data_IF_448119486105
#
_entry.id   IF_448119486105
#
_cell.length_a   1.000
_cell.length_b   1.000
_cell.length_c   1.000
_cell.angle_alpha   90.00
_cell.angle_beta   90.00
_cell.angle_gamma   90.00
#
_symmetry.space_group_name_H-M   'P 1'
#
loop_
_entity.id
_entity.type
_entity.pdbx_description
1 polymer ?
#
# COMPACT_ATOMS: atom_id res chain seq x y z
N UNK A 1 -0.99 6.64 -15.73
CA UNK A 1 -1.34 5.74 -14.12
C UNK A 1 -1.44 6.74 -13.24
N UNK A 2 -2.48 6.94 -12.17
CA UNK A 2 -2.47 7.74 -11.17
C UNK A 2 -3.03 7.11 -10.14
N UNK A 3 -2.94 7.48 -8.49
CA UNK A 3 -3.67 7.06 -7.60
C UNK A 3 -5.50 7.62 -7.80
N UNK A 4 -6.22 6.15 -7.38
CA UNK A 4 -7.29 6.22 -7.13
C UNK A 4 -7.99 6.58 -5.51
N UNK A 5 -8.47 7.28 -4.91
CA UNK A 5 -9.00 7.36 -3.47
C UNK A 5 -10.41 6.46 -3.37
N UNK A 6 -10.84 5.85 -2.50
CA UNK A 6 -12.20 5.30 -2.54
C UNK A 6 -12.21 5.73 -1.20
N UNK A 7 -13.35 5.99 -0.87
CA UNK A 7 -13.77 7.06 -0.15
C UNK A 7 -15.59 6.84 0.56
N UNK A 8 -15.52 7.04 1.96
CA UNK A 8 -17.31 6.60 1.95
C UNK A 8 -17.24 6.95 3.50
N UNK A 9 -18.63 6.51 4.47
CA UNK A 9 -18.13 6.46 6.11
C UNK A 9 -17.97 4.73 5.98
N UNK A 10 -18.16 4.59 7.40
CA UNK A 10 -17.92 3.26 8.09
C UNK A 10 -18.78 2.03 7.40
N UNK A 11 -18.42 0.71 7.07
CA UNK A 11 -19.38 -0.25 6.62
C UNK A 11 -19.83 0.29 5.23
N UNK A 12 -19.64 1.24 4.37
CA UNK A 12 -20.00 1.25 2.68
C UNK A 12 -19.39 0.52 2.01
N UNK A 13 -18.22 -0.19 2.44
CA UNK A 13 -17.71 -1.86 1.86
C UNK A 13 -16.79 -1.52 1.32
N UNK A 14 -15.80 -0.26 1.58
CA UNK A 14 -14.55 0.22 0.85
C UNK A 14 -13.80 -1.25 1.08
N UNK A 15 -13.27 -1.98 2.03
CA UNK A 15 -12.42 -3.05 2.02
C UNK A 15 -12.84 -4.23 1.70
N UNK A 16 -14.36 -4.20 1.41
CA UNK A 16 -14.68 -5.30 0.51
C UNK A 16 -14.47 -5.61 -1.11
N UNK A 17 -14.76 -4.26 -1.56
CA UNK A 17 -14.72 -4.04 -3.24
C UNK A 17 -12.40 -3.75 -2.73
N UNK A 18 -12.01 -3.64 -2.21
CA UNK A 18 -10.49 -3.78 -2.33
C UNK A 18 -10.24 -5.10 -1.94
N UNK A 19 -10.54 -5.94 -1.32
CA UNK A 19 -10.46 -7.24 -1.35
C UNK A 19 -11.33 -8.08 -2.58
N UNK A 20 -12.03 -7.79 -3.01
CA UNK A 20 -12.57 -8.50 -4.28
C UNK A 20 -11.83 -7.78 -5.43
N UNK A 21 -10.98 -6.54 -5.25
CA UNK A 21 -10.13 -6.92 -6.47
C UNK A 21 -8.79 -7.41 -6.30
N UNK A 22 -8.34 -6.94 -5.14
CA UNK A 22 -7.17 -8.02 -4.46
C UNK A 22 -6.91 -9.61 -4.56
N UNK A 23 -8.65 -10.11 -5.30
CA UNK A 23 -8.91 -11.73 -5.09
C UNK A 23 -8.79 -12.29 -3.55
N UNK A 24 -9.20 -11.96 -2.72
CA UNK A 24 -9.31 -12.33 -1.36
C UNK A 24 -10.91 -12.70 -0.72
N UNK A 25 -11.84 -11.83 -1.96
CA UNK A 25 -13.53 -12.08 -1.70
C UNK A 25 -13.55 -12.19 -3.23
N UNK A 26 -14.67 -13.53 -3.23
CA UNK A 26 -15.09 -13.91 -4.82
C UNK A 26 -16.71 -12.49 -4.44
N UNK A 27 -17.05 -12.21 -5.70
CA UNK A 27 -18.18 -11.33 -6.01
C UNK A 27 -19.09 -12.27 -6.52
N UNK A 28 -20.63 -11.96 -6.29
CA UNK A 28 -21.45 -12.62 -6.27
C UNK A 28 -21.66 -12.65 -8.20
N UNK A 29 -21.11 -11.01 -8.56
CA UNK A 29 -21.56 -10.82 -10.31
C UNK A 29 -20.45 -9.69 -10.37
N UNK A 30 -19.88 -9.64 -11.77
CA UNK A 30 -19.53 -8.72 -12.30
C UNK A 30 -17.56 -9.60 -13.12
N UNK A 31 -16.78 -8.26 -13.74
CA UNK A 31 -15.91 -9.19 -13.90
C UNK A 31 -15.39 -7.64 -14.12
N UNK A 32 -13.69 -8.19 -13.48
CA UNK A 32 -12.73 -7.15 -13.73
C UNK A 32 -11.87 -6.98 -14.91
N UNK A 33 -11.44 -5.99 -15.58
CA UNK A 33 -10.76 -5.55 -16.84
C UNK A 33 -9.57 -4.98 -16.44
N UNK A 34 -8.05 -5.68 -16.83
CA UNK A 34 -6.92 -5.17 -17.25
C UNK A 34 -6.70 -4.36 -18.43
N UNK A 35 -6.57 -2.91 -18.76
CA UNK A 35 -6.10 -2.51 -19.74
C UNK A 35 -7.30 -2.76 -21.03
N UNK A 36 -7.81 -2.94 -20.63
CA UNK A 36 -9.59 -3.24 -21.86
C UNK A 36 -9.72 -4.90 -21.92
N UNK A 37 -9.16 -5.48 -21.27
CA UNK A 37 -9.23 -7.49 -20.96
C UNK A 37 -9.30 -8.05 -20.23
N UNK A 38 -10.56 -8.72 -19.98
CA UNK A 38 -10.88 -9.44 -18.60
C UNK A 38 -10.10 -9.94 -18.15
N UNK A 39 -10.21 -10.01 -17.36
CA UNK A 39 -9.09 -10.55 -16.76
C UNK A 39 -9.73 -11.74 -15.46
N UNK A 40 -8.90 -13.13 -15.04
CA UNK A 40 -9.38 -14.21 -14.27
C UNK A 40 -8.52 -13.40 -12.75
N UNK A 41 -9.37 -13.40 -11.64
CA UNK A 41 -8.57 -12.93 -10.61
C UNK A 41 -7.28 -13.25 -10.15
N UNK A 42 -7.01 -14.82 -10.82
CA UNK A 42 -5.73 -15.31 -10.06
C UNK A 42 -4.71 -14.46 -11.09
N UNK A 43 -4.84 -14.20 -12.37
CA UNK A 43 -3.76 -13.77 -13.16
C UNK A 43 -3.76 -11.75 -12.24
N UNK A 44 -4.43 -11.30 -12.13
CA UNK A 44 -4.27 -10.27 -11.20
C UNK A 44 -3.40 -9.92 -10.00
N UNK A 45 -3.97 -11.58 -9.16
CA UNK A 45 -3.11 -11.52 -7.94
C UNK A 45 -1.53 -11.61 -8.46
N UNK A 46 -0.94 -12.07 -9.32
CA UNK A 46 0.56 -11.86 -10.08
C UNK A 46 0.99 -11.05 -10.19
N UNK A 47 0.28 -9.76 -10.51
CA UNK A 47 0.98 -8.26 -10.65
C UNK A 47 0.59 -7.33 -9.55
N UNK A 48 -0.17 -7.20 -8.96
CA UNK A 48 -0.81 -7.17 -7.54
C UNK A 48 -0.53 -6.50 -6.46
N UNK A 49 -0.41 -6.19 -5.38
CA UNK A 49 0.25 -6.17 -3.54
C UNK A 49 -1.11 -5.51 -3.57
N UNK A 50 -0.96 -6.56 -2.02
CA UNK A 50 -2.22 -5.69 -1.44
C UNK A 50 -1.99 -5.24 0.01
N UNK A 51 -2.01 -3.69 0.50
CA UNK A 51 -1.08 -3.56 1.80
C UNK A 51 -3.00 -3.75 2.70
N UNK A 52 -2.76 -4.69 4.10
CA UNK A 52 -3.69 -4.36 4.93
C UNK A 52 -3.69 -3.39 6.05
N UNK A 53 -4.62 -3.07 5.99
CA UNK A 53 -4.79 -2.15 7.49
C UNK A 53 -4.10 -2.73 8.72
N UNK A 54 -4.15 -3.52 8.99
CA UNK A 54 -3.08 -4.48 10.31
C UNK A 54 -1.99 -5.49 9.95
N UNK A 55 -1.37 -5.11 10.31
CA UNK A 55 0.11 -5.33 10.35
C UNK A 55 0.83 -6.17 11.69
N UNK A 56 1.30 -7.26 11.37
CA UNK A 56 2.24 -8.22 12.05
C UNK A 56 3.42 -8.34 11.54
N UNK A 57 4.50 -6.75 12.17
CA UNK A 57 5.89 -6.94 11.86
C UNK A 57 6.46 -7.68 13.08
N UNK A 58 7.55 -8.45 12.66
CA UNK A 58 8.65 -8.84 13.55
C UNK A 58 9.40 -8.41 14.37
N UNK A 59 8.94 -8.51 16.01
CA UNK A 59 9.38 -7.08 16.92
C UNK A 59 10.76 -6.92 16.81
N UNK A 60 11.28 -8.20 17.01
CA UNK A 60 12.84 -8.71 17.05
C UNK A 60 13.46 -8.75 16.17
N UNK A 61 13.37 -8.14 14.74
CA UNK A 61 13.99 -7.87 13.78
C UNK A 61 13.93 -6.47 13.62
N UNK A 62 15.09 -6.50 12.48
CA UNK A 62 15.35 -4.31 12.44
C UNK A 62 14.43 -4.34 11.04
N UNK A 63 14.46 -3.32 10.73
CA UNK A 63 13.51 -2.77 9.28
C UNK A 63 14.11 -3.50 7.77
N UNK A 64 16.02 -3.16 8.07
CA UNK A 64 16.05 -3.60 6.79
C UNK A 64 15.84 -5.23 6.46
N UNK A 65 15.95 -6.11 8.17
CA UNK A 65 16.06 -7.49 8.33
C UNK A 65 14.35 -7.80 8.18
N UNK A 66 13.79 -7.03 8.05
CA UNK A 66 12.11 -7.37 8.30
C UNK A 66 11.87 -7.08 6.31
N UNK A 67 12.49 -6.60 5.73
CA UNK A 67 12.24 -6.54 4.48
C UNK A 67 12.89 -7.11 3.73
N UNK A 68 14.11 -7.72 3.79
CA UNK A 68 15.01 -8.88 3.37
C UNK A 68 14.51 -9.92 3.46
N UNK A 69 13.80 -10.34 4.68
CA UNK A 69 12.65 -11.27 5.40
C UNK A 69 11.75 -11.83 3.80
N UNK A 70 10.91 -10.75 3.97
CA UNK A 70 9.86 -10.14 2.60
C UNK A 70 10.42 -10.85 1.58
N UNK A 71 11.87 -10.17 1.14
CA UNK A 71 12.75 -9.95 -0.03
C UNK A 71 12.52 -11.71 -0.48
N UNK A 72 13.61 -12.76 0.76
CA UNK A 72 13.94 -13.87 0.60
C UNK A 72 12.59 -14.68 0.28
N UNK A 73 11.22 -14.68 0.67
CA UNK A 73 9.96 -14.95 0.44
C UNK A 73 9.34 -15.10 -1.15
N UNK A 74 9.31 -13.89 -1.18
CA UNK A 74 8.40 -13.26 -1.82
C UNK A 74 9.78 -13.79 -3.68
N UNK A 75 10.66 -13.35 -3.67
CA UNK A 75 11.48 -13.18 -4.67
C UNK A 75 12.96 -14.13 -5.00
N UNK A 76 12.75 -14.46 -6.23
CA UNK A 76 13.85 -15.75 -6.58
C UNK A 76 15.16 -15.15 -7.22
N UNK A 77 15.52 -14.41 -6.48
CA UNK A 77 17.11 -13.57 -7.13
C UNK A 77 18.43 -14.13 -6.50
N UNK A 78 19.68 -13.67 -6.73
CA UNK A 78 20.63 -14.19 -5.92
C UNK A 78 20.63 -13.24 -5.00
N UNK A 79 21.14 -13.26 -3.80
CA UNK A 79 22.08 -12.58 -2.34
C UNK A 79 22.33 -11.27 -2.73
N UNK A 80 23.29 -10.78 -3.66
CA UNK A 80 23.51 -9.29 -4.16
C UNK A 80 22.73 -8.71 -4.81
N UNK A 81 21.65 -9.46 -5.51
CA UNK A 81 20.51 -8.68 -6.27
C UNK A 81 19.02 -8.29 -5.21
N UNK A 82 19.23 -9.24 -4.26
CA UNK A 82 17.80 -9.16 -2.92
C UNK A 82 18.60 -7.82 -2.16
N UNK A 83 19.79 -8.05 -1.60
CA UNK A 83 20.64 -6.82 -0.80
C UNK A 83 20.35 -5.24 -2.11
N UNK A 84 20.48 -5.46 -3.01
CA UNK A 84 20.01 -3.93 -4.04
C UNK A 84 18.91 -4.04 -4.19
N UNK A 85 17.94 -4.68 -4.46
CA UNK A 85 16.46 -4.58 -4.22
C UNK A 85 15.84 -4.22 -2.86
N UNK A 86 16.27 -4.40 -1.52
CA UNK A 86 15.74 -4.00 -0.56
C UNK A 86 16.17 -2.61 0.08
N UNK A 87 17.83 -2.23 -0.35
CA UNK A 87 18.29 -1.05 -0.32
C UNK A 87 17.01 0.26 -1.04
N UNK A 88 16.86 -0.07 -2.49
CA UNK A 88 16.66 0.58 -2.95
C UNK A 88 14.91 0.59 -3.03
N UNK A 89 14.27 0.17 -2.67
CA UNK A 89 12.83 -0.25 -1.49
C UNK A 89 13.29 1.21 -0.19
N UNK A 90 13.97 0.58 0.64
CA UNK A 90 14.29 1.14 1.14
C UNK A 90 14.44 2.79 1.19
N UNK A 91 15.62 3.17 0.48
CA UNK A 91 15.26 4.80 -0.55
C UNK A 91 13.87 5.08 -0.79
N UNK A 92 13.73 4.32 -1.18
CA UNK A 92 12.01 4.84 -1.93
C UNK A 92 11.40 5.00 -1.02
N UNK A 93 11.05 4.35 0.13
CA UNK A 93 9.93 4.75 1.02
C UNK A 93 10.69 5.89 2.09
N UNK A 94 12.04 6.31 2.01
CA UNK A 94 12.81 6.75 3.01
C UNK A 94 12.92 6.39 4.40
N UNK A 95 13.00 5.29 3.92
CA UNK A 95 13.74 4.32 5.22
C UNK A 95 15.20 4.17 6.05
N UNK A 96 15.87 4.90 5.20
CA UNK A 96 17.63 4.47 5.24
C UNK A 96 17.62 4.85 7.07
N UNK A 97 17.19 6.36 6.95
CA UNK A 97 17.53 6.15 8.79
C UNK A 97 17.45 5.69 10.04
N UNK A 98 16.10 4.74 9.39
CA UNK A 98 15.85 3.67 10.42
C UNK A 98 16.06 2.93 9.96
N UNK A 99 17.40 1.91 9.06
CA UNK A 99 17.39 0.45 8.91
C UNK A 99 18.19 -0.59 9.56
N UNK A 100 18.96 -0.04 10.46
CA UNK A 100 19.41 -0.95 11.83
C UNK A 100 18.26 -1.06 12.88
N UNK A 101 17.16 -0.22 12.87
CA UNK A 101 16.26 0.24 14.38
C UNK A 101 15.31 -1.31 14.17
N UNK A 102 15.12 -1.82 15.62
CA UNK A 102 14.39 -2.68 15.39
C UNK A 102 12.71 -2.43 15.84
N UNK A 103 12.19 -3.40 14.85
CA UNK A 103 10.80 -3.02 14.90
C UNK A 103 10.01 -2.80 15.67
N UNK A 104 10.05 -3.73 17.01
CA UNK A 104 9.45 -3.93 18.61
C UNK A 104 10.37 -3.01 19.55
N UNK A 105 10.95 -1.79 19.30
CA UNK A 105 12.35 -1.38 20.21
C UNK A 105 11.29 -0.42 21.31
N UNK A 106 11.14 -1.24 22.15
CA UNK A 106 10.52 -0.41 23.52
C UNK A 106 10.76 0.94 24.06
N UNK A 107 12.15 1.35 23.28
CA UNK A 107 12.50 2.57 23.78
C UNK A 107 13.36 3.29 22.84
N UNK A 108 12.97 2.91 21.49
CA UNK A 108 12.83 4.31 20.29
C UNK A 108 11.44 4.18 19.67
N UNK A 109 10.29 4.31 20.51
CA UNK A 109 9.30 4.10 20.02
C UNK A 109 8.78 5.05 19.35
N UNK A 110 9.55 6.09 19.36
CA UNK A 110 9.20 7.46 18.57
C UNK A 110 9.29 7.92 16.78
N UNK A 111 10.72 7.17 16.89
CA UNK A 111 11.03 7.17 15.33
C UNK A 111 10.40 5.96 14.56
N UNK A 112 10.39 4.90 15.08
CA UNK A 112 9.34 3.80 14.71
C UNK A 112 7.90 3.90 14.14
N UNK A 113 6.99 4.75 14.84
CA UNK A 113 5.75 5.00 15.09
C UNK A 113 5.66 5.76 13.61
N UNK A 114 6.05 6.79 13.06
CA UNK A 114 6.64 7.79 12.14
C UNK A 114 6.65 6.32 10.54
N UNK A 115 7.39 5.46 10.98
CA UNK A 115 7.97 5.21 10.06
C UNK A 115 6.89 3.40 9.77
N UNK A 116 6.39 3.14 10.52
CA UNK A 116 5.87 1.74 10.60
C UNK A 116 4.73 0.96 9.24
N UNK A 117 4.13 2.19 8.97
CA UNK A 117 3.47 2.79 7.77
C UNK A 117 4.44 1.94 6.84
N UNK A 118 5.38 2.93 6.49
CA UNK A 118 6.48 2.73 5.51
C UNK A 118 6.93 1.37 5.54
N UNK A 119 7.01 0.62 6.52
CA UNK A 119 7.68 -0.39 6.65
C UNK A 119 6.81 -1.64 6.68
N UNK A 120 5.82 -1.46 6.79
CA UNK A 120 4.73 -2.42 6.28
C UNK A 120 4.01 -2.38 5.04
N UNK A 121 3.72 -0.97 4.39
CA UNK A 121 4.24 -1.13 2.48
C UNK A 121 5.42 -1.81 1.77
N UNK A 122 6.76 -1.77 2.85
CA UNK A 122 7.48 -2.01 1.94
C UNK A 122 7.70 -3.61 2.28
N UNK A 123 7.17 -4.15 3.36
CA UNK A 123 6.86 -5.71 3.26
C UNK A 123 6.28 -6.25 1.98
N UNK A 124 5.10 -5.36 1.65
CA UNK A 124 4.33 -5.82 0.73
C UNK A 124 4.24 -5.64 -0.43
N UNK A 125 5.08 -4.28 -0.79
CA UNK A 125 5.28 -4.16 -2.39
C UNK A 125 7.08 -4.25 -2.50
N UNK A 126 7.21 -4.99 -1.78
CA UNK A 126 8.80 -5.84 -1.74
C UNK A 126 9.26 -6.09 -3.34
N UNK A 127 7.98 -7.23 -3.71
CA UNK A 127 7.91 -8.25 -4.99
C UNK A 127 7.97 -7.01 -6.52
N UNK A 128 7.59 -5.36 -6.25
CA UNK A 128 7.46 -4.46 -7.19
C UNK A 128 6.23 -4.96 -8.02
N UNK A 129 4.79 -4.89 -7.66
CA UNK A 129 3.70 -4.89 -7.89
C UNK A 129 3.57 -3.90 -8.85
N UNK A 130 2.40 -4.13 -10.12
CA UNK A 130 2.44 -2.68 -10.92
C UNK A 130 0.78 -2.16 -10.33
N UNK A 131 0.15 -2.87 -10.00
CA UNK A 131 -1.07 -1.78 -9.22
C UNK A 131 -1.12 -2.61 -7.57
N UNK A 132 -1.08 -1.61 -6.81
CA UNK A 132 -0.73 -1.77 -5.23
C UNK A 132 -2.05 -0.96 -5.18
N UNK A 133 -3.07 -1.82 -4.19
CA UNK A 133 -4.33 -1.90 -3.19
C UNK A 133 -3.81 -1.64 -1.71
N UNK A 134 -4.36 -0.33 -1.14
CA UNK A 134 -4.11 -0.63 0.27
C UNK A 134 -5.59 -0.29 1.17
N UNK A 135 -5.71 -0.79 1.86
CA UNK A 135 -6.64 -1.01 2.88
C UNK A 135 -6.69 0.15 3.99
N UNK A 136 -6.96 1.66 3.70
CA UNK A 136 -7.25 2.74 5.13
C UNK A 136 -5.19 2.81 5.62
N UNK A 137 -4.10 3.00 4.73
CA UNK A 137 -2.73 3.25 4.67
C UNK A 137 -2.55 4.42 5.79
N UNK A 138 -3.50 5.28 6.08
CA UNK A 138 -3.14 6.12 6.55
C UNK A 138 -4.10 6.11 7.72
N UNK A 139 -4.74 5.20 8.39
CA UNK A 139 -5.16 4.74 9.78
C UNK A 139 -4.06 4.83 10.64
N UNK A 140 -4.93 5.74 12.07
CA UNK A 140 -4.41 6.01 12.98
C UNK A 140 -2.80 6.69 13.24
N UNK A 141 -2.48 7.29 11.80
CA UNK A 141 -1.42 8.25 11.78
C UNK A 141 -2.14 10.15 12.02
N UNK A 142 -1.19 10.55 12.44
CA UNK A 142 -1.56 12.20 12.41
C UNK A 142 -1.40 12.43 11.30
N UNK A 143 -1.84 13.85 10.92
CA UNK A 143 -2.14 14.87 9.86
C UNK A 143 -1.12 14.77 8.62
N UNK A 144 0.41 15.03 9.60
CA UNK A 144 1.51 14.82 8.82
C UNK A 144 2.47 13.92 7.99
N UNK A 145 1.94 12.46 9.09
CA UNK A 145 2.24 11.40 8.56
C UNK A 145 1.56 10.91 7.75
N UNK A 146 0.47 10.97 7.44
CA UNK A 146 -0.16 10.65 6.80
C UNK A 146 -0.15 10.88 5.56
N UNK A 147 -0.17 12.24 5.62
CA UNK A 147 0.25 12.86 4.23
C UNK A 147 1.75 12.79 3.51
N UNK A 148 2.95 12.05 4.21
CA UNK A 148 3.92 11.57 3.68
C UNK A 148 3.68 10.28 3.05
N UNK A 149 2.55 9.62 3.67
CA UNK A 149 2.69 8.11 2.98
C UNK A 149 1.58 8.65 1.73
N UNK A 150 0.80 9.61 1.80
CA UNK A 150 0.05 9.57 0.33
C UNK A 150 1.24 10.10 -0.58
N UNK A 151 2.27 11.24 0.38
CA UNK A 151 2.70 12.01 -1.26
C UNK A 151 3.72 10.43 -1.93
N UNK A 152 4.15 9.88 -0.89
CA UNK A 152 5.31 8.57 -1.16
C UNK A 152 4.41 7.56 -2.32
N UNK A 153 3.03 7.40 -1.81
CA UNK A 153 2.51 6.49 -2.56
C UNK A 153 2.18 7.30 -4.15
N UNK A 154 2.28 8.74 -4.03
CA UNK A 154 1.89 9.43 -5.61
C UNK A 154 2.77 9.21 -6.20
N UNK A 155 4.35 9.67 -5.46
CA UNK A 155 5.33 9.36 -5.97
C UNK A 155 5.80 8.24 -6.97
N UNK A 156 5.60 6.80 -6.07
CA UNK A 156 5.96 5.54 -6.65
C UNK A 156 4.31 5.79 -8.37
N UNK A 157 3.83 6.29 -8.05
CA UNK A 157 2.78 6.24 -9.39
C UNK A 157 3.20 6.97 -10.23
N UNK A 158 3.73 7.94 -9.84
CA UNK A 158 4.51 9.12 -11.47
C UNK A 158 5.64 8.28 -11.77
N UNK A 159 6.72 8.55 -10.77
CA UNK A 159 8.46 7.57 -10.74
C UNK A 159 8.34 6.19 -11.75
N UNK A 160 7.53 5.43 -11.45
CA UNK A 160 7.51 4.15 -11.51
C UNK A 160 6.34 3.67 -12.86
N UNK A 161 5.39 4.72 -12.63
CA UNK A 161 4.21 4.10 -13.74
C UNK A 161 3.24 2.58 -12.82
N UNK A 162 3.08 3.01 -11.37
CA UNK A 162 1.99 2.09 -10.97
C UNK A 162 0.96 2.62 -10.49
N UNK A 163 0.04 1.50 -10.92
CA UNK A 163 -1.97 1.99 -10.51
C UNK A 163 -1.89 1.57 -9.03
N UNK A 164 -2.14 2.95 -8.38
CA UNK A 164 -2.15 2.65 -6.63
C UNK A 164 -3.73 3.06 -6.69
N UNK A 165 -4.40 2.03 -5.83
CA UNK A 165 -5.75 2.18 -5.37
C UNK A 165 -5.65 2.27 -3.89
N UNK A 166 -6.32 3.55 -3.23
CA UNK A 166 -6.40 2.92 -1.69
C UNK A 166 -7.78 3.54 -1.31
N UNK A 167 -8.03 3.20 -0.16
CA UNK A 167 -9.19 3.64 0.71
C UNK A 167 -8.68 4.46 1.71
N UNK A 168 -9.61 5.80 2.15
CA UNK A 168 -9.34 6.67 3.08
C UNK A 168 -10.67 6.90 3.97
N UNK A 169 -10.53 6.63 4.99
CA UNK A 169 -11.82 7.43 5.93
C UNK A 169 -11.27 8.85 6.34
N UNK A 170 -12.34 9.45 5.21
CA UNK A 170 -12.52 11.46 5.53
C UNK A 170 -11.03 11.87 5.63
N UNK A 171 -10.88 11.57 4.12
CA UNK A 171 -9.39 12.41 3.66
C UNK A 171 -9.63 14.27 4.08
N UNK A 172 -8.69 14.71 4.95
CA UNK A 172 -8.24 15.87 4.92
C UNK A 172 -7.84 16.39 3.59
N UNK A 173 -8.53 18.32 3.71
CA UNK A 173 -8.29 18.84 1.92
C UNK A 173 -6.48 18.63 1.60
N UNK A 174 -5.56 18.53 2.55
CA UNK A 174 -4.39 18.31 1.88
C UNK A 174 -3.97 17.18 1.49
N UNK A 175 -4.87 15.85 1.47
CA UNK A 175 -4.52 14.59 1.21
C UNK A 175 -5.46 14.69 -0.35
N UNK A 176 -6.85 15.45 -0.08
CA UNK A 176 -7.10 15.37 -1.31
C UNK A 176 -6.86 15.94 -2.96
N UNK A 177 -6.18 17.23 -2.31
CA UNK A 177 -4.96 17.71 -3.66
C UNK A 177 -3.93 16.73 -4.26
N UNK A 178 -3.79 15.57 -3.26
CA UNK A 178 -2.46 14.50 -4.06
C UNK A 178 -3.47 13.48 -4.69
N UNK A 179 -4.29 13.32 -4.66
CA UNK A 179 -5.37 12.37 -5.55
C UNK A 179 -5.92 12.54 -6.86
N UNK A 180 -5.99 11.88 -7.56
CA UNK A 180 -6.18 11.99 -8.95
C UNK A 180 -7.28 12.16 -9.07
N UNK A 181 -8.16 11.26 -8.75
CA UNK A 181 -9.35 10.40 -8.64
C UNK A 181 -10.05 10.17 -7.54
N UNK A 182 -11.31 10.49 -7.37
CA UNK A 182 -12.39 9.70 -6.43
C UNK A 182 -13.25 8.63 -6.37
N UNK A 183 -13.60 7.90 -5.70
CA UNK A 183 -14.38 7.11 -5.62
C UNK A 183 -15.44 7.01 -4.52
N UNK A 184 -16.45 7.47 -4.14
CA UNK A 184 -17.23 7.64 -3.17
C UNK A 184 -18.41 6.24 -3.43
N UNK A 185 -18.06 5.53 -1.82
CA UNK A 185 -18.96 4.46 -2.23
C UNK A 185 -20.20 5.26 -1.13
N UNK A 186 -20.98 4.68 -0.55
CA UNK A 186 -22.45 5.13 0.28
C UNK A 186 -23.82 3.99 -0.23
N UNK A 187 -24.30 3.50 0.98
CA UNK A 187 -25.20 2.57 0.91
C UNK A 187 -25.07 2.02 -0.69
N UNK A 188 -24.38 1.34 -1.14
CA UNK A 188 -24.40 0.18 -2.24
C UNK A 188 -24.16 1.39 -3.42
N UNK A 189 -24.68 2.69 -3.96
CA UNK A 189 -24.08 3.41 -4.82
C UNK A 189 -22.46 4.11 -4.93
N UNK A 190 -22.31 3.86 -6.35
CA UNK A 190 -20.61 4.35 -6.38
C UNK A 190 -20.94 5.81 -7.24
N UNK A 191 -20.22 6.88 -6.81
CA UNK A 191 -19.92 7.69 -7.57
C UNK A 191 -18.33 7.81 -8.39
N UNK A 192 -17.97 8.47 -9.34
CA UNK A 192 -16.41 8.45 -9.30
C UNK A 192 -16.19 9.76 -10.12
N UNK A 193 -14.83 10.56 -10.22
CA UNK A 193 -14.81 11.82 -10.58
C UNK A 193 -13.34 12.16 -10.19
N UNK A 194 -12.79 13.28 -11.27
CA UNK A 194 -11.34 13.47 -11.32
C UNK A 194 -11.25 14.91 -10.07
N UNK A 195 -10.34 14.63 -9.34
CA UNK A 195 -10.14 15.91 -8.09
C UNK A 195 -9.83 17.03 -8.92
#
# INVERSE_FOLDING_TARGET
>A
MGNLAIVGPSGAGKSSLLEILAGKLTPQAGSILINGNVTETANFNKISGFVTQKDMLFPLLTVEETLMFSAKLRLKLPPSELSSKVKSLMQELGLDHVANTRVGNDGYAEYLEESAGRVSIGVDVIHDPKVLILDEPTSGLDSTSALQIIDMLKNMAETRGRTIILSIHQPGFRIVKQINSILLLSNGKVHHGTV
#
